data_IF_492116287322
#
_entry.id   IF_492116287322
#
_cell.length_a   1.000
_cell.length_b   1.000
_cell.length_c   1.000
_cell.angle_alpha   90.00
_cell.angle_beta   90.00
_cell.angle_gamma   90.00
#
_symmetry.space_group_name_H-M   'P 1'
#
loop_
_entity.id
_entity.type
_entity.pdbx_description
1 polymer ?
#
# COMPACT_ATOMS: atom_id res chain seq x y z
N UNK A 1 16.48 -2.60 4.71
CA UNK A 1 15.20 -3.29 4.34
C UNK A 1 14.07 -3.74 5.38
N UNK A 2 12.85 -3.27 5.32
CA UNK A 2 11.92 -3.06 5.65
C UNK A 2 11.59 -4.68 6.16
N UNK A 3 11.17 -4.29 7.66
CA UNK A 3 10.87 -5.84 8.49
C UNK A 3 9.27 -6.09 8.34
N UNK A 4 8.94 -7.43 7.60
CA UNK A 4 7.69 -7.69 7.35
C UNK A 4 6.73 -7.62 8.70
N UNK A 5 5.64 -7.02 8.53
CA UNK A 5 5.03 -7.02 9.86
C UNK A 5 4.25 -8.43 10.80
N UNK A 6 5.31 -8.49 12.02
CA UNK A 6 5.19 -9.74 12.28
C UNK A 6 4.15 -10.31 12.55
N UNK A 7 3.01 -10.07 12.41
CA UNK A 7 1.58 -10.45 11.89
C UNK A 7 1.41 -11.32 10.42
N UNK A 8 2.20 -10.87 9.57
CA UNK A 8 2.14 -11.20 8.22
C UNK A 8 3.23 -12.65 8.35
N UNK A 9 4.51 -12.58 9.60
CA UNK A 9 5.23 -13.25 9.33
C UNK A 9 5.04 -14.64 9.75
N UNK A 10 4.32 -14.50 10.98
CA UNK A 10 3.62 -15.65 12.01
C UNK A 10 2.59 -16.44 11.42
N UNK A 11 1.78 -15.62 10.19
CA UNK A 11 0.45 -15.96 9.23
C UNK A 11 1.86 -17.35 8.22
N UNK A 12 2.34 -16.79 7.63
CA UNK A 12 3.17 -17.66 6.60
C UNK A 12 3.90 -18.93 7.87
N UNK A 13 4.43 -18.87 8.90
CA UNK A 13 4.14 -20.01 9.41
C UNK A 13 3.62 -20.93 9.96
N UNK A 14 2.18 -20.37 10.38
CA UNK A 14 1.34 -21.40 10.72
C UNK A 14 0.18 -21.78 9.79
N UNK A 15 0.51 -20.95 8.96
CA UNK A 15 -0.63 -21.34 7.49
C UNK A 15 0.40 -21.55 6.14
N UNK A 16 1.29 -22.15 6.14
CA UNK A 16 2.11 -21.76 4.78
C UNK A 16 1.62 -22.29 3.49
N UNK A 17 0.98 -23.26 3.53
CA UNK A 17 -0.02 -23.46 2.01
C UNK A 17 -0.56 -21.94 1.67
N UNK A 18 -1.55 -21.40 2.94
CA UNK A 18 -2.56 -20.21 2.55
C UNK A 18 -1.54 -19.30 1.83
N UNK A 19 -0.36 -18.91 2.68
CA UNK A 19 0.27 -17.90 2.56
C UNK A 19 1.17 -18.47 0.80
N UNK A 20 1.55 -19.33 0.83
CA UNK A 20 2.32 -19.65 -0.66
C UNK A 20 1.39 -19.54 -1.96
N UNK A 21 0.24 -20.11 -1.61
CA UNK A 21 -0.89 -19.57 -2.62
C UNK A 21 -1.40 -17.96 -2.99
N UNK A 22 -1.86 -17.44 -1.61
CA UNK A 22 -2.06 -16.15 -1.38
C UNK A 22 -1.02 -15.18 -2.45
N UNK A 23 0.35 -15.63 -2.14
CA UNK A 23 1.41 -15.38 -2.86
C UNK A 23 1.46 -14.85 -4.36
N UNK A 24 1.54 -16.53 -4.78
CA UNK A 24 1.59 -17.03 -6.05
C UNK A 24 -0.12 -16.07 -6.96
N UNK A 25 -1.15 -15.65 -6.14
CA UNK A 25 -2.10 -15.21 -6.54
C UNK A 25 -1.60 -13.64 -6.86
N UNK A 26 -0.77 -13.08 -6.14
CA UNK A 26 -0.52 -11.60 -5.90
C UNK A 26 0.62 -11.59 -6.88
N UNK A 27 1.44 -12.24 -7.55
CA UNK A 27 2.58 -12.65 -8.84
C UNK A 27 1.68 -12.31 -10.22
N UNK A 28 1.01 -13.54 -9.93
CA UNK A 28 -0.10 -14.18 -11.16
C UNK A 28 -0.39 -12.53 -11.49
N UNK A 29 -1.30 -11.62 -10.61
CA UNK A 29 -2.46 -10.72 -10.99
C UNK A 29 -1.02 -9.54 -11.30
N UNK A 30 -0.21 -9.26 -10.51
CA UNK A 30 0.74 -8.61 -10.94
C UNK A 30 1.58 -8.50 -12.35
N UNK A 31 1.79 -9.70 -13.12
CA UNK A 31 2.44 -9.60 -14.45
C UNK A 31 0.97 -9.79 -15.03
N UNK A 32 -0.31 -9.48 -14.64
CA UNK A 32 -1.37 -9.56 -15.97
C UNK A 32 -1.66 -8.47 -16.62
N UNK A 33 -1.27 -7.34 -16.35
CA UNK A 33 -1.01 -6.09 -16.88
C UNK A 33 0.21 -5.12 -17.00
N UNK A 34 0.00 -3.84 -17.94
CA UNK A 34 0.88 -3.14 -18.50
C UNK A 34 1.48 -2.62 -17.44
N UNK A 35 0.84 -2.38 -16.56
CA UNK A 35 1.29 -1.05 -14.90
C UNK A 35 3.14 -2.06 -14.21
N UNK A 36 3.87 -1.25 -14.19
CA UNK A 36 4.84 -1.10 -13.64
C UNK A 36 4.59 -1.54 -12.00
N UNK A 37 5.40 -1.86 -11.21
CA UNK A 37 5.60 -1.92 -9.90
C UNK A 37 5.14 -0.34 -8.92
N UNK A 38 5.77 0.50 -9.28
CA UNK A 38 4.96 1.88 -8.95
C UNK A 38 3.64 1.98 -8.79
N UNK A 39 3.29 2.12 -10.25
CA UNK A 39 2.04 2.40 -10.64
C UNK A 39 1.14 1.21 -9.47
N UNK A 40 1.23 -0.01 -9.88
CA UNK A 40 0.61 -1.15 -8.77
C UNK A 40 0.18 -0.46 -7.40
N UNK A 41 1.81 -0.23 -7.20
CA UNK A 41 1.67 0.24 -5.69
C UNK A 41 0.78 1.39 -5.31
N UNK A 42 0.56 2.57 -5.99
CA UNK A 42 -0.05 3.76 -6.07
C UNK A 42 -1.56 3.28 -6.05
N UNK A 43 -1.92 2.76 -7.14
CA UNK A 43 -3.29 2.19 -7.66
C UNK A 43 -3.87 1.54 -6.21
N UNK A 44 -3.26 0.78 -6.14
CA UNK A 44 -3.43 -0.25 -4.67
C UNK A 44 -3.75 0.82 -3.33
N UNK A 45 -2.12 1.44 -2.74
CA UNK A 45 -2.51 2.73 -1.95
C UNK A 45 -4.51 3.55 -2.20
N UNK A 46 -4.63 3.71 -3.26
CA UNK A 46 -5.95 4.92 -3.98
C UNK A 46 -6.96 3.71 -2.77
N UNK A 47 -6.99 2.67 -3.89
CA UNK A 47 -8.40 1.61 -3.19
C UNK A 47 -8.01 1.48 -1.85
N UNK A 48 -7.16 1.31 -1.24
CA UNK A 48 -7.00 1.03 0.30
C UNK A 48 -7.17 2.26 1.46
N UNK A 49 -7.18 3.48 0.64
CA UNK A 49 -7.58 4.57 1.14
C UNK A 49 -9.08 4.62 1.29
N UNK A 50 -9.61 4.13 0.02
CA UNK A 50 -11.18 4.44 -0.53
C UNK A 50 -11.90 3.41 0.41
N UNK A 51 -10.67 2.19 0.75
CA UNK A 51 -12.02 1.05 0.89
C UNK A 51 -11.69 1.64 2.75
N UNK A 52 -11.22 2.25 3.23
CA UNK A 52 -10.95 2.65 4.89
C UNK A 52 -9.26 1.68 5.69
N UNK A 53 -8.75 0.97 5.08
CA UNK A 53 -8.22 0.05 5.13
C UNK A 53 -6.66 0.55 5.40
N UNK A 54 -6.72 1.12 6.55
CA UNK A 54 -5.02 2.12 7.15
C UNK A 54 -4.04 0.82 7.19
N UNK A 55 -4.00 -0.12 7.83
CA UNK A 55 -2.89 -1.03 7.56
C UNK A 55 -2.40 -1.56 6.06
N UNK A 56 -3.20 -1.50 5.24
CA UNK A 56 -3.09 -1.79 3.76
C UNK A 56 -2.44 -0.36 2.91
N UNK A 57 -3.33 0.35 3.77
CA UNK A 57 -2.64 2.25 2.77
C UNK A 57 -1.04 2.32 3.41
N UNK A 58 -1.01 2.18 4.58
CA UNK A 58 0.21 1.87 5.10
C UNK A 58 1.78 1.51 4.28
N UNK A 59 0.90 -0.47 4.24
CA UNK A 59 1.70 -1.21 3.55
C UNK A 59 2.07 -0.29 2.41
N UNK A 60 0.85 -0.36 1.17
CA UNK A 60 0.90 0.42 -0.28
C UNK A 60 1.93 1.44 0.00
N UNK A 61 2.11 2.35 0.36
CA UNK A 61 2.74 3.84 0.70
C UNK A 61 3.94 2.93 1.35
N UNK A 62 4.50 2.16 1.55
CA UNK A 62 5.52 2.17 1.69
C UNK A 62 6.38 0.96 1.01
N UNK A 63 5.50 0.16 0.13
CA UNK A 63 5.76 -0.57 -1.30
C UNK A 63 6.18 0.10 -2.31
N UNK A 64 5.39 1.37 -2.51
CA UNK A 64 4.85 2.71 -4.02
C UNK A 64 6.37 3.14 -3.46
N UNK A 65 7.20 3.46 -2.01
CA UNK A 65 8.15 3.98 -2.37
C UNK A 65 9.43 3.41 -2.29
N UNK A 66 9.48 2.30 -1.92
CA UNK A 66 10.29 1.03 -2.43
C UNK A 66 10.34 0.52 -3.89
N UNK A 67 9.31 0.82 -4.89
CA UNK A 67 9.17 0.69 -6.14
C UNK A 67 9.39 2.11 -6.70
N UNK A 68 10.05 3.02 -6.18
CA UNK A 68 10.62 4.57 -6.69
C UNK A 68 9.71 5.80 -6.76
N UNK A 69 8.80 5.48 -5.86
CA UNK A 69 7.44 6.47 -5.83
C UNK A 69 8.28 8.10 -5.12
N UNK A 70 7.96 9.22 -5.24
CA UNK A 70 8.09 9.88 -4.62
C UNK A 70 6.92 10.18 -3.08
N UNK A 71 7.78 10.89 -2.34
CA UNK A 71 6.90 11.04 -1.37
C UNK A 71 5.19 12.13 -1.75
N UNK A 72 6.11 12.68 -2.77
CA UNK A 72 5.20 14.18 -3.35
C UNK A 72 3.60 13.31 -4.12
N UNK A 73 4.41 11.64 -4.93
CA UNK A 73 3.34 10.88 -5.54
C UNK A 73 2.35 10.47 -4.85
N UNK A 74 3.14 10.04 -3.47
CA UNK A 74 1.93 9.30 -2.65
C UNK A 74 0.87 9.94 -1.87
N UNK A 75 1.86 11.21 -1.05
CA UNK A 75 0.42 11.95 -0.89
C UNK A 75 -0.40 12.78 -1.90
N UNK A 76 -0.42 13.14 -3.17
CA UNK A 76 -0.98 13.11 -4.55
C UNK A 76 -2.05 12.23 -4.45
N UNK A 77 -1.90 10.83 -4.50
CA UNK A 77 -2.59 9.63 -4.42
C UNK A 77 -3.81 9.74 -3.30
N UNK A 78 -2.95 10.45 -2.29
CA UNK A 78 -4.42 10.92 -1.14
C UNK A 78 -5.50 11.98 -1.51
N UNK A 79 -4.54 12.74 -1.66
CA UNK A 79 -5.34 14.08 -1.95
C UNK A 79 -6.06 13.56 -2.89
N UNK A 80 -6.24 13.06 -4.07
CA UNK A 80 -6.79 12.48 -4.99
C UNK A 80 -8.35 11.87 -5.14
N UNK A 81 -8.14 11.14 -3.59
CA UNK A 81 -9.29 10.65 -2.91
C UNK A 81 -10.46 11.75 -2.47
N UNK A 82 -9.87 12.98 -2.29
CA UNK A 82 -11.06 13.61 -1.88
C UNK A 82 -12.78 14.22 -2.70
N UNK A 83 -12.12 14.31 -4.32
CA UNK A 83 -13.52 14.36 -4.82
C UNK A 83 -14.37 13.43 -5.18
N UNK A 84 -13.97 11.67 -4.81
CA UNK A 84 -13.96 10.74 -4.84
C UNK A 84 -15.03 10.17 -3.64
N UNK A 85 -14.52 10.42 -2.52
CA UNK A 85 -14.89 9.74 -1.15
C UNK A 85 -15.03 10.62 -0.40
N UNK A 86 -14.90 11.80 -0.44
CA UNK A 86 -15.33 13.00 0.40
C UNK A 86 -13.81 13.80 1.42
N UNK A 87 -13.78 14.68 1.78
CA UNK A 87 -12.77 15.36 2.29
C UNK A 87 -12.67 14.78 3.69
N UNK A 88 -13.34 14.21 4.93
CA UNK A 88 -13.16 13.56 5.72
C UNK A 88 -12.35 12.13 5.30
N UNK A 89 -12.89 11.57 4.44
CA UNK A 89 -11.77 10.11 4.20
C UNK A 89 -10.11 10.85 3.57
N UNK A 90 -10.55 11.57 2.70
CA UNK A 90 -9.34 11.93 2.33
C UNK A 90 -8.44 11.98 3.12
N UNK A 91 -8.51 13.11 4.25
CA UNK A 91 -7.75 13.48 5.40
C UNK A 91 -7.34 12.74 6.47
N UNK A 92 -8.21 11.28 6.39
CA UNK A 92 -7.34 10.24 7.06
C UNK A 92 -6.92 9.20 6.60
N UNK A 93 -6.83 9.09 4.78
CA UNK A 93 -5.64 8.56 4.44
C UNK A 93 -5.00 9.41 4.04
N UNK A 94 -4.18 10.77 4.13
CA UNK A 94 -3.33 11.96 4.19
C UNK A 94 -2.65 11.85 5.25
N UNK A 95 -2.93 11.68 6.66
CA UNK A 95 -2.56 10.99 7.88
C UNK A 95 -1.95 10.11 7.95
N UNK A 96 -2.26 8.99 7.38
CA UNK A 96 -1.80 7.22 7.01
C UNK A 96 -0.52 7.53 6.02
N UNK A 97 -0.25 8.44 4.78
CA UNK A 97 0.69 8.32 4.49
C UNK A 97 2.05 8.87 4.78
N UNK A 98 1.16 10.32 5.48
CA UNK A 98 2.13 11.04 6.18
C UNK A 98 3.13 10.06 7.30
N UNK A 99 2.30 9.45 7.86
CA UNK A 99 3.47 8.93 9.04
C UNK A 99 4.40 7.65 8.57
N UNK A 100 3.92 7.29 7.29
CA UNK A 100 4.56 6.18 6.53
C UNK A 100 6.55 6.73 6.17
N UNK A 101 5.90 8.49 5.45
CA UNK A 101 7.11 9.06 5.16
C UNK A 101 7.74 9.91 6.09
N UNK A 102 7.31 10.46 7.29
CA UNK A 102 8.18 10.13 7.96
C UNK A 102 8.86 9.47 8.66
N UNK A 103 8.52 8.08 8.92
CA UNK A 103 9.05 6.87 9.55
C UNK A 103 10.38 6.59 8.20
N UNK A 104 10.29 7.25 7.36
CA UNK A 104 10.83 6.71 5.94
C UNK A 104 11.85 8.40 6.03
N UNK A 105 11.90 9.17 5.89
CA UNK A 105 12.70 9.91 6.29
C UNK A 105 13.86 10.00 7.45
N UNK A 106 13.51 9.30 8.68
CA UNK A 106 13.99 9.30 9.89
C UNK A 106 15.03 7.92 9.81
#
# INVERSE_FOLDING_TARGET
MARLPKRYVRFHEQFPAVGKAYEAYGEAVAQAGPLDEKTRCLVKLGMSIAARMEGAAKSHAHKALQAGASAEEIRHVALLAAPTIGFPNMMAGLGWVDEILIEHAS
#
